data_IF_332758489726
#
_entry.id   IF_332758489726
#
_cell.length_a   1.000
_cell.length_b   1.000
_cell.length_c   1.000
_cell.angle_alpha   90.00
_cell.angle_beta   90.00
_cell.angle_gamma   90.00
#
_symmetry.space_group_name_H-M   'P 1'
#
loop_
_entity.id
_entity.type
_entity.pdbx_description
1 polymer ?
#
# COMPACT_ATOMS: atom_id res chain seq x y z
N UNK A 1 14.31 2.91 3.04
CA UNK A 1 13.64 3.01 1.87
C UNK A 1 13.14 1.52 1.72
N UNK A 2 11.77 1.72 0.61
CA UNK A 2 11.22 0.39 0.25
C UNK A 2 12.07 -0.11 -0.47
N UNK A 3 12.11 -1.35 -0.31
CA UNK A 3 12.75 -2.40 -1.23
C UNK A 3 11.74 -2.74 -2.57
N UNK A 4 11.62 -1.82 -3.57
CA UNK A 4 11.22 -1.60 -4.62
C UNK A 4 12.04 -1.29 -5.53
N UNK A 5 12.05 -1.86 -7.22
CA UNK A 5 12.91 -0.16 -7.97
C UNK A 5 11.80 0.64 -8.20
N UNK A 6 12.27 1.95 -9.24
CA UNK A 6 11.87 2.80 -9.40
C UNK A 6 10.65 2.84 -10.38
N UNK A 7 10.82 1.66 -11.28
CA UNK A 7 9.44 0.82 -12.48
C UNK A 7 8.62 0.37 -11.25
N UNK A 8 8.65 -0.21 -10.32
CA UNK A 8 7.98 -0.92 -9.57
C UNK A 8 6.97 0.10 -8.95
N UNK A 9 7.38 0.67 -8.75
CA UNK A 9 7.03 2.02 -7.57
C UNK A 9 5.95 2.49 -8.91
N UNK A 10 6.34 3.08 -9.49
CA UNK A 10 5.24 3.92 -10.72
C UNK A 10 4.40 2.71 -10.83
N UNK A 11 4.35 1.69 -10.63
CA UNK A 11 3.47 0.65 -11.35
C UNK A 11 2.66 0.34 -9.83
N UNK A 12 3.23 0.57 -8.73
CA UNK A 12 2.12 0.53 -7.55
C UNK A 12 0.92 1.87 -7.26
N UNK A 13 1.67 2.83 -7.61
CA UNK A 13 1.72 4.44 -8.17
C UNK A 13 0.37 4.30 -8.24
N UNK A 14 0.66 3.99 -10.02
CA UNK A 14 -0.37 4.16 -10.73
C UNK A 14 -1.63 3.45 -10.67
N UNK A 15 -1.40 2.09 -10.21
CA UNK A 15 -2.27 1.19 -9.56
C UNK A 15 -3.31 1.53 -8.68
N UNK A 16 -2.83 2.06 -7.74
CA UNK A 16 -3.58 2.90 -6.78
C UNK A 16 -4.32 3.82 -6.80
N UNK A 17 -3.92 4.46 -7.44
CA UNK A 17 -4.19 5.92 -8.41
C UNK A 17 -5.78 6.20 -8.99
N UNK A 18 -5.61 4.98 -9.65
CA UNK A 18 -6.83 4.85 -11.22
C UNK A 18 -7.69 4.02 -10.15
N UNK A 19 -7.42 3.33 -8.60
CA UNK A 19 -8.68 2.78 -8.04
C UNK A 19 -9.38 3.91 -7.09
N UNK A 20 -8.42 4.30 -6.30
CA UNK A 20 -9.03 5.12 -5.25
C UNK A 20 -7.57 6.41 -5.21
N UNK A 21 -8.24 7.08 -6.20
CA UNK A 21 -7.81 8.95 -6.75
C UNK A 21 -7.32 9.45 -5.59
N UNK A 22 -6.31 10.32 -4.79
CA UNK A 22 -5.95 11.19 -3.94
C UNK A 22 -5.58 10.33 -2.70
N UNK A 23 -5.70 9.17 -2.62
CA UNK A 23 -5.10 8.50 -1.50
C UNK A 23 -3.40 8.42 -1.32
N UNK A 24 -3.34 7.89 0.43
CA UNK A 24 -1.99 8.43 0.60
C UNK A 24 -1.50 6.92 0.60
N UNK A 25 -0.46 6.12 0.25
CA UNK A 25 -0.15 4.72 0.37
C UNK A 25 1.43 5.31 0.80
N UNK A 26 0.92 4.43 1.94
CA UNK A 26 2.54 3.64 2.81
C UNK A 26 2.78 2.35 2.60
N UNK A 27 3.84 1.86 2.54
CA UNK A 27 4.35 0.96 2.69
C UNK A 27 4.60 0.26 4.16
N UNK A 28 4.65 -0.95 4.44
CA UNK A 28 5.36 -1.28 5.84
C UNK A 28 5.50 -2.49 5.78
N UNK A 29 6.17 -3.50 6.87
CA UNK A 29 6.38 -4.70 6.34
C UNK A 29 7.75 -5.13 6.49
N UNK A 30 8.17 -6.15 6.01
CA UNK A 30 9.80 -6.64 5.88
C UNK A 30 10.51 -5.59 4.97
N UNK A 31 9.96 -5.33 3.54
CA UNK A 31 10.28 -4.44 2.42
C UNK A 31 11.07 -2.90 3.22
N UNK A 32 9.97 -2.75 4.19
CA UNK A 32 10.52 -1.75 4.81
C UNK A 32 11.18 -1.69 5.86
N UNK A 33 11.64 -2.46 6.36
CA UNK A 33 12.21 -2.79 7.78
C UNK A 33 13.58 -3.33 7.37
N UNK A 34 13.99 -4.02 6.13
CA UNK A 34 15.10 -4.88 5.52
C UNK A 34 14.69 -5.79 6.05
N UNK A 35 15.72 -7.30 5.31
CA UNK A 35 15.97 -8.43 5.50
C UNK A 35 15.02 -9.18 4.50
N UNK A 36 14.00 -7.97 3.90
CA UNK A 36 13.33 -9.18 2.80
C UNK A 36 14.08 -10.17 1.75
N UNK A 37 12.96 -11.08 1.45
CA UNK A 37 13.69 -11.98 0.10
C UNK A 37 13.61 -11.37 -0.98
N UNK A 38 14.25 -11.87 -2.27
CA UNK A 38 12.98 -11.56 -3.34
C UNK A 38 11.95 -11.58 -3.97
N UNK A 39 11.44 -12.66 -2.65
CA UNK A 39 9.77 -13.28 -3.29
C UNK A 39 8.97 -12.47 -1.91
N UNK A 40 9.61 -11.82 -1.25
CA UNK A 40 8.68 -11.04 -0.20
C UNK A 40 7.68 -10.49 -0.69
N UNK A 41 6.37 -10.31 0.13
CA UNK A 41 5.34 -10.22 0.13
C UNK A 41 5.65 -8.61 0.19
N UNK A 42 5.27 -7.17 -0.06
CA UNK A 42 5.09 -6.47 -0.16
C UNK A 42 3.56 -5.76 0.53
N UNK A 43 3.70 -5.16 1.67
CA UNK A 43 2.86 -5.01 2.77
C UNK A 43 2.42 -3.41 2.29
N UNK A 44 1.14 -2.87 1.78
CA UNK A 44 0.67 -1.43 1.93
C UNK A 44 -0.36 -1.32 1.95
N UNK A 45 -0.68 -0.09 3.38
CA UNK A 45 -1.95 0.46 4.03
C UNK A 45 -2.63 1.37 2.54
N UNK A 46 -3.37 1.88 2.32
CA UNK A 46 -3.75 3.10 1.68
C UNK A 46 -4.85 3.61 2.92
N UNK A 47 -4.82 4.94 2.89
CA UNK A 47 -5.81 5.88 3.50
C UNK A 47 -5.89 6.76 2.50
N UNK A 48 -7.44 6.97 2.99
CA UNK A 48 -8.15 7.88 2.00
C UNK A 48 -9.40 9.01 2.99
N UNK A 49 -10.17 9.66 2.66
CA UNK A 49 -10.64 10.48 3.65
C UNK A 49 -12.12 9.71 4.75
N UNK A 50 -12.49 8.73 3.34
CA UNK A 50 -13.06 7.27 4.20
C UNK A 50 -13.01 6.01 3.81
N UNK A 51 -13.53 5.19 4.06
CA UNK A 51 -12.98 3.71 4.36
C UNK A 51 -13.59 3.61 2.60
N UNK A 52 -12.42 2.33 1.88
CA UNK A 52 -12.78 1.27 0.94
C UNK A 52 -13.96 0.57 0.88
N UNK A 53 -15.40 0.50 -0.36
CA UNK A 53 -15.97 -0.43 0.01
C UNK A 53 -15.37 -1.52 -0.62
N UNK A 54 -16.14 -2.79 -0.27
CA UNK A 54 -15.68 -4.05 -0.13
C UNK A 54 -15.06 -4.22 -2.15
N UNK A 55 -15.88 -3.66 -2.54
CA UNK A 55 -15.60 -3.97 -4.13
C UNK A 55 -14.45 -3.00 -4.56
N UNK A 56 -14.28 -1.90 -3.99
CA UNK A 56 -12.65 -1.36 -4.63
C UNK A 56 -11.72 -2.31 -4.02
N UNK A 57 -11.60 -2.39 -2.83
CA UNK A 57 -10.47 -3.29 -2.31
C UNK A 57 -10.53 -4.75 -3.08
N UNK A 58 -11.33 -5.17 -3.36
CA UNK A 58 -11.41 -6.27 -4.32
C UNK A 58 -10.70 -5.53 -5.67
N UNK A 59 -11.48 -4.83 -6.17
CA UNK A 59 -10.68 -4.75 -7.68
C UNK A 59 -9.17 -3.97 -7.32
N UNK A 60 -8.90 -3.40 -6.40
CA UNK A 60 -7.56 -3.05 -6.20
C UNK A 60 -6.79 -4.22 -5.59
N UNK A 61 -6.83 -5.37 -5.23
CA UNK A 61 -6.16 -6.26 -4.75
C UNK A 61 -5.84 -7.46 -6.47
N UNK A 62 -7.09 -7.73 -7.13
CA UNK A 62 -7.28 -8.24 -8.64
C UNK A 62 -6.22 -7.35 -9.13
N UNK A 63 -5.93 -5.94 -9.17
CA UNK A 63 -5.34 -5.53 -10.02
C UNK A 63 -3.83 -5.52 -9.65
N UNK A 64 -3.71 -5.60 -8.56
CA UNK A 64 -2.18 -6.30 -8.08
C UNK A 64 -1.85 -7.54 -8.38
N UNK A 65 -2.85 -8.38 -8.21
CA UNK A 65 -2.27 -9.65 -8.78
C UNK A 65 -2.18 -10.01 -10.02
N UNK A 66 -2.67 -9.02 -10.81
CA UNK A 66 -2.74 -9.70 -12.70
C UNK A 66 -1.47 -8.33 -12.77
N UNK A 67 -1.07 -7.44 -12.30
CA UNK A 67 0.09 -6.86 -12.47
C UNK A 67 1.45 -7.56 -12.90
N UNK A 68 2.22 -6.90 -13.38
CA UNK A 68 4.14 -7.29 -13.84
C UNK A 68 4.52 -7.27 -12.59
N UNK A 69 4.17 -7.24 -11.44
CA UNK A 69 4.83 -7.11 -10.22
C UNK A 69 5.39 -8.56 -9.68
N UNK A 70 6.94 -8.68 -9.48
CA UNK A 70 7.22 -9.65 -9.06
C UNK A 70 7.06 -10.72 -7.56
N UNK A 71 6.26 -10.05 -7.17
CA UNK A 71 6.04 -10.14 -5.56
C UNK A 71 4.66 -9.79 -5.52
N UNK A 72 3.93 -10.69 -4.19
CA UNK A 72 2.74 -10.57 -3.96
C UNK A 72 2.41 -9.07 -2.87
N UNK A 73 1.55 -8.50 -3.91
CA UNK A 73 1.31 -7.33 -2.72
C UNK A 73 0.34 -7.32 -2.05
N UNK A 74 0.12 -7.19 -0.92
CA UNK A 74 -1.04 -7.49 0.35
C UNK A 74 -1.63 -6.04 0.79
N UNK A 75 -2.90 -5.57 0.57
CA UNK A 75 -3.66 -4.46 0.74
C UNK A 75 -4.16 -4.16 2.14
N UNK A 76 -4.30 -3.29 2.78
CA UNK A 76 -5.01 -2.99 3.90
C UNK A 76 -5.93 -1.68 3.44
N UNK A 77 -7.45 -1.49 4.32
CA UNK A 77 -7.71 -0.21 4.13
C UNK A 77 -7.22 0.23 5.50
N UNK A 78 -6.46 1.25 5.66
CA UNK A 78 -6.35 2.00 7.23
C UNK A 78 -8.07 2.24 7.86
N UNK A 79 -8.78 2.37 7.32
CA UNK A 79 -10.52 2.65 8.22
C UNK A 79 -10.51 1.09 8.81
N UNK A 80 -10.06 0.09 7.99
CA UNK A 80 -10.62 -1.11 8.41
C UNK A 80 -9.75 -1.72 9.63
N UNK A 81 -8.47 -1.45 9.75
CA UNK A 81 -7.69 -2.11 10.78
C UNK A 81 -7.92 -1.54 12.02
N UNK A 82 -7.52 -2.46 13.00
CA UNK A 82 -6.91 -2.11 14.51
C UNK A 82 -6.38 -1.01 14.67
N UNK A 83 -6.76 -0.12 15.55
CA UNK A 83 -5.76 0.69 16.64
C UNK A 83 -4.40 0.02 16.96
N UNK A 84 -4.61 -1.37 17.34
CA UNK A 84 -3.35 -2.09 17.89
C UNK A 84 -2.31 -2.32 16.12
N UNK A 85 -3.11 -2.54 15.49
CA UNK A 85 -2.54 -2.28 13.96
C UNK A 85 -1.97 -1.42 13.63
N UNK A 86 -2.79 -0.05 13.25
CA UNK A 86 -2.34 1.39 12.87
C UNK A 86 -0.72 1.62 13.98
N UNK A 87 -0.76 1.25 15.14
CA UNK A 87 0.24 1.65 15.84
C UNK A 87 1.98 0.92 15.54
N UNK A 88 1.55 -0.22 15.23
CA UNK A 88 2.64 -1.15 14.56
C UNK A 88 3.13 -0.48 13.29
N UNK A 89 2.37 -0.20 12.24
CA UNK A 89 2.33 0.21 11.15
C UNK A 89 3.40 1.73 11.37
N UNK A 90 2.62 2.84 12.33
CA UNK A 90 3.01 3.40 12.62
C UNK A 90 4.82 3.78 13.19
N UNK A 91 4.80 2.65 13.99
CA UNK A 91 6.88 2.36 14.30
C UNK A 91 7.40 2.41 13.15
N UNK A 92 7.12 2.17 11.57
CA UNK A 92 7.91 2.08 10.52
C UNK A 92 6.86 2.06 9.61
N UNK A 93 7.26 2.84 8.70
CA UNK A 93 6.57 3.03 7.28
C UNK A 93 7.31 3.42 6.32
N UNK A 94 7.46 3.59 5.27
CA UNK A 94 7.46 4.90 4.25
C UNK A 94 6.19 5.15 3.56
N UNK A 95 5.98 6.26 3.11
CA UNK A 95 5.21 6.99 2.46
C UNK A 95 5.41 6.84 0.76
N UNK A 96 4.76 6.49 0.00
CA UNK A 96 4.89 5.86 -0.99
C UNK A 96 4.52 7.21 -1.94
N UNK A 97 3.31 7.15 -1.82
CA UNK A 97 2.41 8.64 -2.04
C UNK A 97 1.41 9.03 -0.76
N UNK A 98 1.73 10.76 -1.52
CA UNK A 98 1.06 11.17 -0.54
C UNK A 98 -0.52 11.63 -0.77
N UNK A 99 -1.44 11.57 0.33
CA UNK A 99 -2.78 12.21 -0.29
C UNK A 99 -2.65 12.99 -0.83
N UNK A 100 -3.58 13.17 -1.44
CA UNK A 100 -4.52 14.84 -2.09
C UNK A 100 -5.13 15.07 -1.09
N UNK A 101 -5.27 16.64 -0.34
CA UNK A 101 -6.07 17.14 0.23
C UNK A 101 -6.57 16.07 1.55
N UNK A 102 -5.70 15.51 2.02
CA UNK A 102 -5.70 14.24 3.42
C UNK A 102 -4.67 14.94 4.03
N UNK A 103 -5.86 15.61 5.40
CA UNK A 103 -4.67 15.83 6.68
C UNK A 103 -3.69 15.01 7.63
N UNK A 104 -3.17 15.18 7.55
CA UNK A 104 -2.00 14.00 8.61
C UNK A 104 -2.11 14.28 9.44
#
# INVERSE_FOLDING_TARGET
MVDVSAEQLALIVAIVGRHVPGAEVLAFGSRVRGGAKKHSDLDLVVRSATSMSLATLGELRLAFQESDLPFRVDVVDWHAISDSFRSIIAERFETIAPGEGWPL
#
